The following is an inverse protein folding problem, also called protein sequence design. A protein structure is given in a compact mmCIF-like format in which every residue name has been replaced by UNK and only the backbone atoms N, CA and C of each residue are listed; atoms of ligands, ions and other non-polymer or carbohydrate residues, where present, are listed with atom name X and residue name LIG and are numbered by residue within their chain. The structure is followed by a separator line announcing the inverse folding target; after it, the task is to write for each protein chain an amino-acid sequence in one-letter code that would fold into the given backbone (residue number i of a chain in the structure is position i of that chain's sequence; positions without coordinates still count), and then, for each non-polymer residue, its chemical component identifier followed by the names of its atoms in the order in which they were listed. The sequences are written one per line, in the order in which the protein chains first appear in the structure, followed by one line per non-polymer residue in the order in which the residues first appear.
data_IF_350109719340
#
_entry.id   IF_350109719340
#
_cell.length_a   1.000
_cell.length_b   1.000
_cell.length_c   1.000
_cell.angle_alpha   90.00
_cell.angle_beta   90.00
_cell.angle_gamma   90.00
#
_symmetry.space_group_name_H-M   'P 1'
#
loop_
_entity.id
_entity.type
_entity.pdbx_description
1 polymer ?
#
# COMPACT_ATOMS: atom_id res chain seq x y z
N UNK A 1 11.11 17.51 -49.70
CA UNK A 1 11.71 17.57 -48.33
C UNK A 1 10.74 16.49 -47.49
N UNK A 2 10.81 15.72 -46.83
CA UNK A 2 10.58 14.57 -45.94
C UNK A 2 9.81 15.09 -44.67
N UNK A 3 8.43 15.04 -45.04
CA UNK A 3 7.05 14.72 -43.71
C UNK A 3 7.77 13.88 -42.20
N UNK A 4 8.11 14.52 -41.01
CA UNK A 4 8.62 13.72 -39.85
C UNK A 4 7.20 13.42 -39.27
N UNK A 5 6.14 12.57 -39.65
CA UNK A 5 5.49 12.13 -38.86
C UNK A 5 6.36 10.99 -37.54
N UNK A 6 6.68 11.93 -36.01
CA UNK A 6 7.05 11.04 -35.48
C UNK A 6 6.43 10.90 -34.55
N UNK A 7 5.79 9.27 -34.43
CA UNK A 7 4.54 8.80 -33.46
C UNK A 7 4.80 9.01 -31.78
N UNK A 8 4.26 9.83 -31.60
CA UNK A 8 4.56 9.60 -29.88
C UNK A 8 3.64 9.01 -29.45
N UNK A 9 3.56 7.67 -29.50
CA UNK A 9 2.82 6.66 -28.87
C UNK A 9 3.40 6.63 -27.82
N UNK A 10 2.63 7.54 -26.83
CA UNK A 10 2.57 7.70 -24.60
C UNK A 10 2.05 5.75 -24.89
N UNK A 11 3.07 5.03 -24.13
CA UNK A 11 3.28 3.85 -23.93
C UNK A 11 1.60 4.02 -22.62
N UNK A 12 0.58 3.31 -23.29
CA UNK A 12 -0.64 2.87 -22.95
C UNK A 12 -0.24 1.42 -21.95
N UNK A 13 0.00 1.47 -20.89
CA UNK A 13 0.26 0.22 -20.24
C UNK A 13 -1.17 -0.19 -20.17
N UNK A 14 -1.38 -1.23 -20.75
CA UNK A 14 -2.66 -1.58 -21.01
C UNK A 14 -2.42 -2.90 -19.72
N UNK A 15 -2.89 -2.13 -18.50
CA UNK A 15 -2.97 -3.17 -17.23
C UNK A 15 -4.37 -3.80 -17.19
N UNK A 16 -3.73 -5.27 -17.59
CA UNK A 16 -4.81 -6.46 -17.84
C UNK A 16 -5.50 -7.08 -16.38
N UNK A 17 -7.13 -6.92 -16.49
CA UNK A 17 -7.70 -7.43 -15.34
C UNK A 17 -6.87 -7.95 -14.23
N UNK A 18 -6.33 -9.52 -14.40
CA UNK A 18 -5.04 -10.56 -13.78
C UNK A 18 -4.22 -9.93 -13.62
N UNK A 19 -3.90 -8.69 -13.89
CA UNK A 19 -2.75 -7.48 -12.89
C UNK A 19 -3.15 -6.60 -12.58
N UNK A 20 -4.34 -6.34 -12.34
CA UNK A 20 -5.02 -5.51 -11.12
C UNK A 20 -5.19 -6.15 -10.02
N UNK A 21 -6.03 -7.35 -10.37
CA UNK A 21 -5.61 -8.64 -8.98
C UNK A 21 -4.84 -8.82 -8.05
N UNK A 22 -3.82 -9.42 -9.11
CA UNK A 22 -2.71 -9.39 -8.39
C UNK A 22 -2.09 -8.61 -7.78
N UNK A 23 -1.83 -7.18 -7.85
CA UNK A 23 -1.57 -6.14 -7.72
C UNK A 23 -2.12 -5.67 -5.87
N UNK A 24 -3.54 -5.64 -6.41
CA UNK A 24 -4.96 -5.50 -4.63
C UNK A 24 -4.05 -6.38 -3.73
N UNK A 25 -4.22 -8.18 -4.38
CA UNK A 25 -3.95 -8.86 -3.39
C UNK A 25 -1.91 -9.02 -2.70
N UNK A 26 -1.17 -8.13 -3.20
CA UNK A 26 0.12 -8.15 -2.92
C UNK A 26 -0.29 -6.73 -1.85
N UNK A 27 -0.81 -5.94 -2.38
CA UNK A 27 -0.95 -4.12 -1.81
C UNK A 27 -2.01 -4.68 -0.35
N UNK A 28 -3.40 -5.50 -0.36
CA UNK A 28 -3.90 -5.73 0.76
C UNK A 28 -2.76 -6.73 1.66
N UNK A 29 -2.24 -7.44 1.22
CA UNK A 29 -1.34 -8.35 2.21
C UNK A 29 -0.20 -7.83 2.72
N UNK A 30 0.60 -6.99 1.80
CA UNK A 30 1.57 -5.54 2.24
C UNK A 30 0.82 -5.07 3.52
N UNK A 31 -0.43 -4.10 3.42
CA UNK A 31 -1.30 -3.73 4.29
C UNK A 31 -0.90 -4.06 5.29
N UNK A 32 -1.50 -5.23 5.62
CA UNK A 32 -2.32 -6.00 6.23
C UNK A 32 -0.83 -6.43 7.41
N UNK A 33 0.67 -7.08 6.81
CA UNK A 33 1.61 -7.01 7.43
C UNK A 33 2.01 -5.95 7.81
N UNK A 34 2.04 -4.99 7.60
CA UNK A 34 2.65 -3.62 7.91
C UNK A 34 2.48 -3.09 8.98
N UNK A 35 0.53 -3.55 8.95
CA UNK A 35 -0.10 -2.97 9.79
C UNK A 35 -0.13 -4.01 11.48
N UNK A 36 0.17 -5.16 11.11
CA UNK A 36 0.46 -5.84 11.85
C UNK A 36 1.64 -5.59 12.79
N UNK A 37 3.07 -5.88 12.27
CA UNK A 37 4.56 -5.43 12.53
C UNK A 37 4.47 -3.70 13.70
N UNK A 38 3.86 -3.64 12.72
CA UNK A 38 3.49 -2.00 13.43
C UNK A 38 2.84 -2.12 14.98
N UNK A 39 1.76 -2.61 15.22
CA UNK A 39 1.34 -3.14 16.66
C UNK A 39 2.16 -4.18 17.29
N UNK A 40 2.84 -5.14 16.51
CA UNK A 40 3.88 -5.98 17.26
C UNK A 40 5.17 -5.16 18.40
N UNK A 41 5.33 -4.16 17.29
CA UNK A 41 6.26 -2.80 17.40
C UNK A 41 5.98 -1.76 18.91
N UNK A 42 4.59 -1.55 18.92
CA UNK A 42 3.71 -0.48 19.88
C UNK A 42 4.13 -1.78 21.27
N UNK A 43 3.60 -2.41 20.81
CA UNK A 43 3.45 -3.80 22.34
C UNK A 43 5.14 -3.70 23.21
N UNK A 44 6.07 -4.39 22.41
CA UNK A 44 7.29 -4.11 22.70
C UNK A 44 7.91 -3.42 23.22
N UNK A 45 8.29 -1.87 22.46
CA UNK A 45 7.89 -0.62 22.74
C UNK A 45 7.72 -0.41 24.57
N UNK A 46 6.07 -0.97 24.57
CA UNK A 46 5.61 -0.66 26.03
C UNK A 46 5.83 -1.47 26.60
N UNK A 47 6.17 -2.63 26.64
CA UNK A 47 6.40 -3.38 26.98
C UNK A 47 8.01 -2.98 27.76
N UNK A 48 9.15 -2.41 27.35
CA UNK A 48 10.44 -1.86 27.33
C UNK A 48 10.62 -0.78 28.54
N UNK A 49 9.72 -0.20 27.93
CA UNK A 49 9.14 1.09 29.61
C UNK A 49 9.15 0.47 30.84
N UNK A 50 8.83 -1.16 31.13
CA UNK A 50 9.33 -1.29 32.37
C UNK A 50 10.76 -1.52 33.23
N UNK A 51 11.93 -1.43 31.76
CA UNK A 51 13.27 -1.62 32.33
C UNK A 51 13.96 -0.36 31.82
N UNK A 52 13.24 0.44 30.47
CA UNK A 52 14.15 1.24 30.10
C UNK A 52 13.17 2.93 30.45
N UNK A 53 13.65 4.01 31.39
CA UNK A 53 13.07 5.06 31.45
C UNK A 53 13.61 6.28 31.82
N UNK A 54 14.16 5.95 30.84
CA UNK A 54 15.21 7.03 30.78
C UNK A 54 14.31 8.52 29.67
N UNK A 55 15.17 9.53 29.80
CA UNK A 55 14.67 10.50 28.54
C UNK A 55 15.00 10.18 27.19
N UNK A 56 15.68 9.47 26.96
CA UNK A 56 15.86 8.82 25.38
C UNK A 56 14.96 7.34 25.12
N UNK A 57 14.81 6.93 25.99
CA UNK A 57 13.04 6.05 25.94
C UNK A 57 11.78 6.92 25.63
N UNK A 58 11.48 7.73 26.03
CA UNK A 58 10.36 8.91 25.87
C UNK A 58 10.66 9.91 24.23
N UNK A 59 11.79 9.99 24.13
CA UNK A 59 12.21 10.48 22.77
C UNK A 59 12.03 9.40 21.88
N UNK A 60 12.32 8.20 21.89
CA UNK A 60 11.87 7.08 20.77
C UNK A 60 10.62 7.05 21.06
N UNK A 61 10.03 6.57 21.78
CA UNK A 61 8.85 5.88 21.81
C UNK A 61 7.72 7.15 20.95
N UNK A 62 7.66 8.84 21.52
CA UNK A 62 7.18 9.37 20.77
C UNK A 62 7.58 9.42 18.98
N UNK A 63 8.48 9.32 18.51
CA UNK A 63 8.91 9.17 17.32
C UNK A 63 7.96 7.57 16.95
N UNK A 64 8.50 7.00 17.95
CA UNK A 64 7.80 5.56 17.31
C UNK A 64 6.11 5.35 17.40
N UNK A 65 5.31 5.91 18.25
CA UNK A 65 4.10 6.65 17.56
C UNK A 65 3.62 6.82 16.40
N UNK A 66 4.21 8.50 16.59
CA UNK A 66 4.17 9.04 15.53
C UNK A 66 3.75 8.04 14.00
N UNK A 67 5.49 7.25 14.12
CA UNK A 67 5.90 6.36 12.58
C UNK A 67 4.37 5.64 12.54
N UNK A 68 3.96 4.62 13.66
CA UNK A 68 3.05 3.36 13.79
C UNK A 68 2.09 4.74 13.35
N UNK A 69 1.39 5.61 13.58
CA UNK A 69 -0.01 6.50 13.07
C UNK A 69 0.14 6.58 11.69
N UNK A 70 1.24 6.47 10.76
CA UNK A 70 1.63 6.71 9.76
C UNK A 70 1.31 5.33 8.74
N UNK A 71 2.11 4.40 9.35
CA UNK A 71 1.84 2.99 8.91
C UNK A 71 0.50 2.53 8.95
N UNK A 72 -0.52 3.25 9.80
CA UNK A 72 -2.21 2.60 9.91
C UNK A 72 -2.75 3.53 9.49
N UNK A 73 -2.38 4.48 8.51
CA UNK A 73 -3.20 5.80 7.61
C UNK A 73 -2.78 5.00 6.29
N UNK A 74 -1.33 4.35 5.92
CA UNK A 74 -0.73 4.06 4.84
C UNK A 74 -1.91 2.74 4.64
N UNK A 75 -1.62 1.59 5.40
CA UNK A 75 -2.00 0.50 5.80
C UNK A 75 -3.80 0.76 5.48
N UNK A 76 -4.25 1.46 6.24
CA UNK A 76 -5.71 1.84 5.53
C UNK A 76 -6.35 2.32 4.46
N UNK A 77 -5.25 3.22 3.80
CA UNK A 77 -5.35 3.63 2.19
C UNK A 77 -4.82 2.87 1.12
N UNK A 78 -3.95 1.67 1.94
CA UNK A 78 -3.65 0.43 0.58
C UNK A 78 -5.05 -0.39 0.77
N UNK A 79 -5.09 -0.54 1.63
CA UNK A 79 -6.59 -1.71 1.08
C UNK A 79 -7.65 -1.20 0.78
N UNK A 80 -7.94 -0.03 0.95
CA UNK A 80 -9.13 0.73 0.28
C UNK A 80 -9.01 0.54 -0.98
N UNK A 81 -7.69 0.91 -1.40
CA UNK A 81 -7.22 0.93 -3.04
C UNK A 81 -7.05 -0.58 -3.67
N UNK A 82 -6.64 -1.50 -2.53
CA UNK A 82 -7.12 -2.96 -3.23
C UNK A 82 -8.43 -3.35 -3.53
N UNK A 83 -9.35 -2.60 -2.78
CA UNK A 83 -10.88 -3.11 -3.13
C UNK A 83 -11.03 -2.36 -4.58
N UNK A 84 -10.97 -1.14 -4.61
CA UNK A 84 -10.84 -0.19 -5.33
C UNK A 84 -10.39 -1.26 -7.29
N UNK A 85 -9.25 -1.55 -7.07
CA UNK A 85 -8.59 -2.25 -7.65
C UNK A 85 -9.33 -3.54 -8.37
N UNK A 86 -9.71 -4.30 -7.36
CA UNK A 86 -10.43 -5.47 -7.93
C UNK A 86 -11.95 -4.84 -8.52
N UNK A 87 -12.30 -4.16 -8.15
CA UNK A 87 -13.85 -3.27 -8.78
C UNK A 87 -13.30 -2.99 -10.12
N UNK A 88 -12.08 -2.46 -10.54
CA UNK A 88 -11.70 -1.64 -11.46
C UNK A 88 -11.45 -3.01 -12.31
N UNK A 89 -10.53 -4.21 -12.10
CA UNK A 89 -10.57 -5.67 -12.74
C UNK A 89 -12.00 -6.34 -13.16
N UNK A 90 -12.65 -6.55 -12.61
CA UNK A 90 -14.22 -6.62 -12.05
C UNK A 90 -14.70 -6.38 -13.60
N UNK A 91 -15.31 -4.84 -13.59
CA UNK A 91 -15.41 -4.50 -14.76
C UNK A 91 -15.17 -4.16 -15.91
N UNK A 92 -13.74 -4.25 -16.14
CA UNK A 92 -12.74 -4.61 -17.02
C UNK A 92 -13.18 -6.14 -17.83
N UNK A 93 -13.08 -7.03 -16.82
CA UNK A 93 -13.54 -8.04 -17.40
C UNK A 93 -14.77 -8.42 -17.61
N UNK A 94 -15.82 -7.61 -17.43
CA UNK A 94 -17.19 -7.92 -17.92
C UNK A 94 -17.29 -7.34 -19.51
N UNK A 95 -16.48 -6.10 -19.40
CA UNK A 95 -16.57 -5.47 -20.72
C UNK A 95 -15.49 -6.08 -22.34
N UNK A 96 -14.44 -7.09 -21.60
CA UNK A 96 -14.01 -7.76 -22.26
C UNK A 96 -14.84 -9.42 -22.61
N UNK A 97 -15.15 -9.79 -21.90
CA UNK A 97 -16.53 -10.89 -21.87
C UNK A 97 -17.66 -10.68 -22.73
N UNK A 98 -18.21 -9.33 -22.83
CA UNK A 98 -19.20 -9.21 -23.74
C UNK A 98 -18.57 -8.78 -25.41
N UNK A 99 -17.30 -8.72 -25.75
CA UNK A 99 -16.64 -9.13 -27.27
C UNK A 99 -16.93 -10.44 -27.96
#
# INVERSE_FOLDING_TARGET
MKRRRKNMDSQTAIVTPAQLDRFADSLEETSKRVRGDGRRLRESATAARIVWKDAKYEAFHRQLIACIEDVEKFSGFGLKYAEFLREKAMLAKKYLDRR
#
